data_IF_133743753446
#
_entry.id   IF_133743753446
#
_cell.length_a   1.000
_cell.length_b   1.000
_cell.length_c   1.000
_cell.angle_alpha   90.00
_cell.angle_beta   90.00
_cell.angle_gamma   90.00
#
_symmetry.space_group_name_H-M   'P 1'
#
loop_
_entity.id
_entity.type
_entity.pdbx_description
1 polymer ?
#
# COMPACT_ATOMS: atom_id res chain seq x y z
N UNK A 1 -2.43 69.40 35.90
CA UNK A 1 -3.69 69.52 34.91
C UNK A 1 -3.27 68.66 33.91
N UNK A 2 -2.02 69.20 33.38
CA UNK A 2 -1.65 68.33 31.51
C UNK A 2 -1.12 67.09 31.99
N UNK A 3 -0.81 67.18 33.21
CA UNK A 3 -0.02 65.50 33.52
C UNK A 3 -1.02 64.60 33.78
N UNK A 4 -2.01 65.00 34.63
CA UNK A 4 -3.29 64.19 34.56
C UNK A 4 -3.88 64.01 33.45
N UNK A 5 -4.57 64.87 32.55
CA UNK A 5 -5.07 64.57 30.94
C UNK A 5 -3.84 63.28 30.43
N UNK A 6 -2.81 63.29 30.22
CA UNK A 6 -1.67 62.19 29.56
C UNK A 6 -1.87 60.86 30.63
N UNK A 7 -1.97 61.10 31.79
CA UNK A 7 -2.14 59.57 32.47
C UNK A 7 -3.52 58.65 32.51
N UNK A 8 -4.45 59.64 32.09
CA UNK A 8 -5.93 59.50 31.65
C UNK A 8 -5.67 58.84 30.45
N UNK A 9 -5.16 59.42 29.05
CA UNK A 9 -4.92 58.60 28.23
C UNK A 9 -4.03 57.54 28.14
N UNK A 10 -2.73 57.41 29.22
CA UNK A 10 -1.44 56.43 28.53
C UNK A 10 -2.44 55.30 28.98
N UNK A 11 -3.26 55.18 31.01
CA UNK A 11 -3.79 54.10 31.27
C UNK A 11 -5.13 53.62 30.14
N UNK A 12 -5.85 54.23 29.32
CA UNK A 12 -6.90 54.03 28.58
C UNK A 12 -5.88 53.27 27.34
N UNK A 13 -5.06 53.39 27.14
CA UNK A 13 -4.23 52.47 26.01
C UNK A 13 -3.83 51.41 26.35
N UNK A 14 -3.70 51.57 27.74
CA UNK A 14 -3.18 50.02 28.53
C UNK A 14 -4.61 49.39 28.31
N UNK A 15 -5.68 49.86 28.97
CA UNK A 15 -6.57 48.74 29.03
C UNK A 15 -7.26 48.64 27.48
N UNK A 16 -7.05 49.50 26.82
CA UNK A 16 -7.06 48.80 24.90
C UNK A 16 -5.96 47.54 25.07
N UNK A 17 -5.33 47.89 25.22
CA UNK A 17 -4.48 47.02 24.65
C UNK A 17 -4.37 45.46 25.09
N UNK A 18 -4.49 45.33 26.30
CA UNK A 18 -4.59 45.03 27.15
C UNK A 18 -6.04 44.04 27.13
N UNK A 19 -7.44 44.62 26.36
CA UNK A 19 -8.69 44.06 25.84
C UNK A 19 -8.15 43.55 24.45
N UNK A 20 -6.96 44.00 23.64
CA UNK A 20 -7.04 43.65 22.79
C UNK A 20 -6.50 42.16 22.48
N UNK A 21 -5.13 42.21 23.38
CA UNK A 21 -4.17 40.79 23.64
C UNK A 21 -5.15 39.75 23.90
N UNK A 22 -6.03 40.38 25.29
CA UNK A 22 -7.27 39.43 25.75
C UNK A 22 -8.08 38.78 24.52
N UNK A 23 -8.43 39.66 23.57
CA UNK A 23 -9.50 39.01 22.51
C UNK A 23 -8.58 38.32 21.42
N UNK A 24 -7.43 38.12 21.37
CA UNK A 24 -6.66 37.53 20.42
C UNK A 24 -6.58 36.16 21.03
N UNK A 25 -6.29 36.44 22.31
CA UNK A 25 -5.55 34.66 22.94
C UNK A 25 -7.19 33.91 22.96
N UNK A 26 -7.78 34.52 23.18
CA UNK A 26 -9.73 33.55 23.20
C UNK A 26 -10.11 33.01 21.67
N UNK A 27 -9.42 33.72 20.50
CA UNK A 27 -9.87 32.84 19.38
C UNK A 27 -8.31 31.66 18.84
N UNK A 28 -7.66 31.82 19.83
CA UNK A 28 -6.61 30.47 19.58
C UNK A 28 -6.53 29.47 20.77
N UNK A 29 -7.37 30.02 22.14
CA UNK A 29 -7.14 28.78 23.22
C UNK A 29 -8.65 27.99 22.81
N UNK A 30 -8.76 27.02 22.01
CA UNK A 30 -9.52 25.71 22.27
C UNK A 30 -8.67 25.09 22.62
N UNK A 31 -8.50 24.92 24.31
CA UNK A 31 -8.54 23.53 25.04
C UNK A 31 -7.00 24.16 26.08
N UNK A 32 -7.21 25.16 26.46
CA UNK A 32 -5.72 25.82 27.32
C UNK A 32 -6.22 26.56 28.58
N UNK A 33 -7.26 25.89 29.72
CA UNK A 33 -7.63 27.12 30.28
C UNK A 33 -6.62 27.55 31.50
N UNK A 34 -5.21 26.82 31.65
CA UNK A 34 -4.20 26.97 33.11
C UNK A 34 -3.91 28.05 32.42
N UNK A 35 -2.98 27.71 31.09
CA UNK A 35 -1.87 28.61 30.47
C UNK A 35 -2.63 29.63 30.08
N UNK A 36 -3.89 30.23 29.66
CA UNK A 36 -4.51 31.27 29.37
C UNK A 36 -4.76 32.02 30.33
N UNK A 37 -4.79 31.67 31.92
CA UNK A 37 -4.74 32.19 32.93
C UNK A 37 -3.96 32.61 33.49
N UNK A 38 -2.81 31.86 33.45
CA UNK A 38 -1.10 32.23 33.39
C UNK A 38 -0.87 33.41 32.81
N UNK A 39 -1.08 33.76 31.37
CA UNK A 39 -0.77 34.66 30.80
C UNK A 39 -1.64 35.62 31.03
N UNK A 40 -3.00 35.78 31.44
CA UNK A 40 -3.86 37.08 31.86
C UNK A 40 -3.38 37.22 33.18
N UNK A 41 -2.71 36.76 33.99
CA UNK A 41 -2.48 37.61 35.38
C UNK A 41 -0.84 37.97 34.98
N UNK A 42 -0.37 37.50 34.20
CA UNK A 42 1.10 38.36 33.97
C UNK A 42 1.14 39.14 33.23
N UNK A 43 0.22 39.16 32.26
CA UNK A 43 -0.33 40.59 31.40
C UNK A 43 -0.70 41.66 32.27
N UNK A 44 -1.75 41.32 33.66
CA UNK A 44 -1.84 42.08 34.71
C UNK A 44 -1.10 42.82 35.15
N UNK A 45 0.26 42.10 35.67
CA UNK A 45 1.52 42.44 36.63
C UNK A 45 2.49 43.04 35.39
N UNK A 46 2.24 43.05 33.95
CA UNK A 46 3.09 44.21 33.16
C UNK A 46 2.42 45.37 33.21
N UNK A 47 0.80 45.36 33.34
CA UNK A 47 0.52 46.86 33.02
C UNK A 47 0.47 47.45 34.71
N UNK A 48 0.30 46.67 35.79
CA UNK A 48 0.34 47.49 36.91
C UNK A 48 2.39 47.93 37.06
N UNK A 49 3.26 47.17 36.08
CA UNK A 49 4.70 47.65 36.26
C UNK A 49 4.63 49.31 35.70
N UNK A 50 3.78 48.97 34.45
CA UNK A 50 4.16 50.58 33.88
C UNK A 50 3.11 51.69 34.29
N UNK A 51 2.06 51.12 35.14
CA UNK A 51 1.41 52.22 35.87
C UNK A 51 1.84 53.07 37.10
N UNK A 52 2.72 52.21 37.76
CA UNK A 52 3.40 52.49 38.85
C UNK A 52 4.94 53.80 38.76
N UNK A 53 5.23 54.17 37.71
CA UNK A 53 6.05 55.58 37.59
C UNK A 53 5.44 56.61 37.69
N UNK A 54 4.27 56.40 37.23
CA UNK A 54 2.67 57.46 37.04
C UNK A 54 2.28 57.92 38.33
N UNK A 55 1.94 56.61 39.03
CA UNK A 55 1.30 56.86 40.32
C UNK A 55 2.20 57.99 40.79
N UNK A 56 3.43 57.15 41.37
CA UNK A 56 5.20 58.34 42.42
C UNK A 56 4.95 59.80 41.45
N UNK A 57 5.03 59.48 40.35
CA UNK A 57 5.18 61.32 39.73
C UNK A 57 4.17 62.14 40.25
N UNK A 58 2.86 61.45 40.25
CA UNK A 58 1.69 62.11 40.99
C UNK A 58 1.85 62.53 42.44
N UNK A 59 1.87 61.43 43.19
CA UNK A 59 2.67 61.46 44.82
C UNK A 59 3.34 62.69 45.20
N UNK A 60 4.85 62.18 44.19
CA UNK A 60 6.39 63.50 44.21
C UNK A 60 5.67 64.79 44.09
N UNK A 61 4.70 65.21 43.59
CA UNK A 61 4.95 66.41 42.53
C UNK A 61 5.14 67.71 43.44
N UNK A 62 5.87 67.62 44.53
CA UNK A 62 6.06 68.45 45.56
C UNK A 62 7.95 68.54 46.45
N UNK A 63 8.57 67.71 45.82
CA UNK A 63 9.75 67.38 45.98
C UNK A 63 10.99 68.03 45.26
N UNK A 64 12.32 68.06 45.46
CA UNK A 64 13.20 68.73 45.30
C UNK A 64 14.19 67.59 44.28
N UNK A 65 14.61 68.06 43.04
CA UNK A 65 15.51 66.64 42.13
C UNK A 65 16.08 65.82 42.27
N UNK A 66 16.58 66.27 43.56
CA UNK A 66 17.58 65.21 44.46
C UNK A 66 17.10 64.08 45.19
N UNK A 67 15.68 64.09 45.31
CA UNK A 67 15.43 62.89 45.58
C UNK A 67 14.95 61.88 44.65
N UNK A 68 14.81 62.51 43.33
CA UNK A 68 14.69 61.45 42.24
C UNK A 68 15.59 60.16 41.99
N UNK A 69 16.92 60.36 42.80
CA UNK A 69 17.58 59.36 42.79
C UNK A 69 17.06 58.47 43.63
N UNK A 70 16.68 58.35 44.82
CA UNK A 70 15.55 57.55 46.04
C UNK A 70 14.37 57.30 45.61
N UNK A 71 13.88 58.01 44.69
CA UNK A 71 12.57 57.51 43.94
C UNK A 71 12.78 56.64 42.43
N UNK A 72 13.82 56.64 42.35
CA UNK A 72 14.51 55.73 40.83
C UNK A 72 14.82 54.19 41.76
N UNK A 73 15.40 54.50 42.56
CA UNK A 73 15.86 52.95 43.50
C UNK A 73 14.43 52.30 44.33
N UNK A 74 13.55 53.09 45.19
CA UNK A 74 12.20 52.58 45.48
C UNK A 74 11.49 52.22 44.08
N UNK A 75 11.86 52.78 42.90
CA UNK A 75 10.83 51.94 41.13
C UNK A 75 11.52 51.09 41.19
N UNK A 76 13.12 50.84 41.04
CA UNK A 76 13.57 49.34 40.58
C UNK A 76 13.66 48.54 41.31
N UNK A 77 13.60 48.32 42.85
CA UNK A 77 13.19 47.49 43.67
C UNK A 77 11.79 47.20 43.76
N UNK A 78 10.58 47.94 43.53
CA UNK A 78 9.36 47.77 43.70
C UNK A 78 8.89 47.08 41.97
N UNK A 79 9.24 47.48 40.99
CA UNK A 79 8.83 46.79 39.63
C UNK A 79 9.92 45.65 39.78
N UNK A 80 10.81 45.49 39.70
CA UNK A 80 11.39 44.12 39.72
C UNK A 80 10.70 42.92 40.32
N UNK A 81 10.40 42.66 41.55
CA UNK A 81 9.16 41.37 41.52
C UNK A 81 8.10 41.10 41.25
N UNK A 82 7.34 42.32 40.35
CA UNK A 82 6.55 42.25 39.51
C UNK A 82 6.99 41.34 38.06
N UNK A 83 8.07 42.14 37.62
CA UNK A 83 8.70 42.01 36.14
C UNK A 83 8.62 40.32 36.42
N UNK A 84 9.67 39.89 37.38
CA UNK A 84 10.00 38.68 37.89
C UNK A 84 8.61 38.25 38.01
N UNK A 85 7.47 38.16 38.61
CA UNK A 85 6.78 37.47 38.43
C UNK A 85 5.73 37.10 37.41
N UNK A 86 5.78 37.84 36.54
CA UNK A 86 5.14 38.09 35.23
C UNK A 86 5.99 37.14 34.30
N UNK A 87 7.19 37.43 34.47
CA UNK A 87 8.56 35.96 33.42
C UNK A 87 7.82 35.16 33.97
N UNK A 88 8.04 34.71 35.46
CA UNK A 88 7.51 33.37 35.60
C UNK A 88 6.66 32.47 35.07
N UNK A 89 5.75 33.63 35.40
CA UNK A 89 4.30 32.86 35.13
C UNK A 89 4.26 32.96 33.36
N UNK A 90 4.81 33.78 32.83
CA UNK A 90 5.04 33.41 31.39
C UNK A 90 5.91 31.90 30.90
N UNK A 91 6.54 31.80 31.50
CA UNK A 91 7.66 30.66 31.14
C UNK A 91 6.55 29.29 31.59
N UNK A 92 5.90 29.61 33.13
CA UNK A 92 5.07 28.43 33.12
C UNK A 92 3.78 27.97 32.41
N UNK A 93 3.27 29.42 31.65
CA UNK A 93 2.10 28.98 30.75
C UNK A 93 2.89 28.32 29.62
N UNK A 94 4.14 28.96 29.22
CA UNK A 94 4.60 27.90 27.91
C UNK A 94 5.04 27.09 28.28
N UNK A 95 5.57 26.32 29.26
CA UNK A 95 5.89 24.62 29.67
C UNK A 95 4.24 24.13 29.86
N UNK A 96 3.42 24.52 30.32
CA UNK A 96 2.04 23.74 30.00
C UNK A 96 1.91 23.38 28.64
N UNK A 97 1.88 24.18 27.65
CA UNK A 97 1.63 24.61 26.53
C UNK A 97 2.86 23.24 25.55
N UNK A 98 4.09 23.48 25.59
CA UNK A 98 4.81 22.70 25.63
C UNK A 98 4.61 21.29 25.44
N UNK A 99 4.17 20.98 26.56
CA UNK A 99 3.90 19.61 27.55
C UNK A 99 2.07 19.18 26.66
N UNK A 100 1.87 19.93 26.51
CA UNK A 100 1.03 19.37 25.50
C UNK A 100 0.90 19.41 24.18
N UNK A 101 1.43 20.26 23.18
CA UNK A 101 2.10 20.23 21.92
C UNK A 101 2.91 18.79 22.20
N UNK A 102 3.90 18.30 23.12
CA UNK A 102 4.64 17.17 23.20
C UNK A 102 3.80 15.62 23.20
N UNK A 103 2.56 15.78 23.84
CA UNK A 103 1.80 15.23 23.86
C UNK A 103 0.68 14.69 23.09
N UNK A 104 0.58 15.96 22.00
CA UNK A 104 -0.35 15.86 20.77
C UNK A 104 0.77 15.03 19.46
N UNK A 105 2.15 15.23 19.38
CA UNK A 105 3.04 14.80 18.65
C UNK A 105 2.98 13.53 18.88
N UNK A 106 3.52 13.12 19.99
CA UNK A 106 3.62 11.56 20.52
C UNK A 106 2.17 11.03 19.87
N UNK A 107 0.99 10.92 20.10
CA UNK A 107 0.24 10.90 19.37
C UNK A 107 -0.13 10.36 17.70
N UNK A 108 0.33 11.84 17.42
CA UNK A 108 0.30 12.11 16.01
C UNK A 108 1.29 10.75 15.28
N UNK A 109 2.41 10.79 16.23
CA UNK A 109 3.65 9.71 15.93
C UNK A 109 3.97 8.42 15.69
N UNK A 110 2.43 7.70 17.33
CA UNK A 110 1.89 6.77 17.11
C UNK A 110 0.62 6.22 15.99
N UNK A 111 0.37 7.51 15.74
CA UNK A 111 -0.97 7.24 14.28
C UNK A 111 0.30 6.99 13.32
N UNK A 112 0.93 7.81 12.61
CA UNK A 112 2.00 7.73 11.41
C UNK A 112 2.92 5.82 11.40
N UNK A 113 3.06 6.13 12.49
CA UNK A 113 3.77 4.53 12.20
C UNK A 113 2.79 3.76 12.21
N UNK A 114 1.69 3.26 12.50
CA UNK A 114 0.62 2.60 12.28
C UNK A 114 0.53 2.58 10.83
N UNK A 115 0.07 3.78 10.03
CA UNK A 115 0.06 3.99 9.18
C UNK A 115 1.17 3.32 7.94
N UNK A 116 2.49 3.76 8.38
CA UNK A 116 3.72 3.12 7.95
C UNK A 116 3.91 1.55 7.63
N UNK A 117 3.13 1.05 8.72
CA UNK A 117 3.24 -0.68 8.87
C UNK A 117 1.97 -0.70 7.96
N UNK A 118 0.81 -0.48 7.67
CA UNK A 118 0.22 -0.81 6.69
C UNK A 118 0.04 -0.27 5.53
N UNK A 119 1.07 0.75 4.96
CA UNK A 119 1.66 1.34 3.63
C UNK A 119 2.43 0.14 3.25
N UNK A 120 3.64 -0.26 3.98
CA UNK A 120 4.66 -1.56 3.85
C UNK A 120 3.91 -2.54 3.00
N UNK A 121 2.56 -3.07 3.81
CA UNK A 121 2.00 -3.97 3.30
C UNK A 121 1.29 -3.98 2.18
N UNK A 122 0.74 -2.71 1.82
CA UNK A 122 0.01 -1.82 0.20
C UNK A 122 1.14 -2.31 -0.35
N UNK A 123 2.11 -1.78 -0.01
CA UNK A 123 3.38 -1.94 -1.16
C UNK A 123 3.84 -3.35 -1.68
N UNK A 124 3.70 -4.36 -1.04
CA UNK A 124 4.25 -5.71 -1.09
C UNK A 124 3.32 -6.33 -1.75
N UNK A 125 2.09 -6.10 -1.73
CA UNK A 125 0.76 -6.11 -2.40
C UNK A 125 1.15 -5.73 -3.95
N UNK A 126 1.20 -4.46 -3.94
CA UNK A 126 1.55 -3.56 -5.64
C UNK A 126 2.65 -4.24 -5.82
N UNK A 127 4.07 -4.60 -5.42
CA UNK A 127 5.06 -5.11 -6.43
C UNK A 127 4.67 -6.50 -6.47
N UNK A 128 4.14 -6.93 -5.86
CA UNK A 128 3.52 -8.59 -6.38
C UNK A 128 2.50 -8.36 -7.76
N UNK A 129 1.54 -8.23 -7.57
CA UNK A 129 0.69 -7.19 -8.74
C UNK A 129 1.20 -6.45 -10.36
N UNK A 130 2.24 -5.93 -9.83
CA UNK A 130 2.76 -5.57 -11.00
C UNK A 130 3.60 -6.87 -11.49
N UNK A 131 4.26 -7.36 -10.68
CA UNK A 131 5.52 -8.60 -11.09
C UNK A 131 4.71 -9.64 -12.50
N UNK A 132 3.02 -9.82 -11.06
CA UNK A 132 2.37 -10.90 -11.53
C UNK A 132 1.67 -10.21 -12.82
N UNK A 133 1.26 -9.31 -13.27
CA UNK A 133 0.98 -8.86 -14.47
C UNK A 133 1.99 -8.76 -15.56
N UNK A 134 2.83 -8.12 -15.64
CA UNK A 134 4.26 -8.37 -16.25
C UNK A 134 4.78 -9.58 -16.92
N UNK A 135 4.18 -10.69 -15.88
CA UNK A 135 4.31 -11.90 -16.05
C UNK A 135 3.84 -12.71 -17.05
N UNK A 136 2.36 -11.91 -17.24
CA UNK A 136 0.98 -12.33 -17.82
C UNK A 136 1.48 -11.66 -19.14
N UNK A 137 2.01 -10.12 -19.14
CA UNK A 137 2.33 -9.72 -20.43
C UNK A 137 3.32 -10.69 -20.91
N UNK A 138 4.10 -10.80 -20.74
CA UNK A 138 5.58 -11.90 -21.12
C UNK A 138 4.64 -13.03 -21.92
N UNK A 139 3.56 -13.76 -21.08
CA UNK A 139 2.96 -15.24 -21.72
C UNK A 139 2.42 -14.35 -22.52
N UNK A 140 1.71 -13.40 -23.00
CA UNK A 140 0.96 -12.78 -24.40
C UNK A 140 2.55 -12.54 -25.38
N UNK A 141 3.01 -11.80 -24.98
CA UNK A 141 4.40 -11.38 -26.01
C UNK A 141 5.23 -13.28 -26.33
N UNK A 142 5.69 -13.93 -25.50
CA UNK A 142 5.62 -15.38 -25.90
C UNK A 142 4.96 -15.85 -26.64
N UNK A 143 3.51 -15.93 -26.75
CA UNK A 143 2.48 -16.71 -27.53
C UNK A 143 2.73 -15.90 -28.91
N UNK A 144 2.38 -14.63 -28.73
CA UNK A 144 2.88 -13.79 -30.34
C UNK A 144 3.75 -14.03 -30.78
N UNK A 145 4.98 -13.99 -30.15
CA UNK A 145 6.33 -13.99 -31.00
C UNK A 145 6.37 -15.68 -31.98
N UNK A 146 6.28 -16.58 -30.87
CA UNK A 146 5.90 -17.67 -31.87
C UNK A 146 5.67 -17.90 -33.56
N UNK A 147 6.63 -17.39 -34.36
CA UNK A 147 6.07 -17.48 -35.70
C UNK A 147 6.28 -19.00 -36.63
N UNK A 148 5.52 -19.63 -37.41
CA UNK A 148 6.16 -20.72 -37.89
C UNK A 148 6.03 -20.48 -39.65
N UNK A 149 6.95 -20.55 -40.16
CA UNK A 149 7.21 -20.53 -41.94
C UNK A 149 6.04 -21.35 -42.34
N UNK A 150 5.08 -21.33 -43.30
CA UNK A 150 4.91 -22.36 -43.81
C UNK A 150 4.92 -22.21 -45.43
N UNK A 151 6.00 -23.00 -46.14
CA UNK A 151 6.28 -23.28 -47.33
C UNK A 151 5.77 -22.04 -48.43
N UNK A 152 6.41 -21.04 -47.67
CA UNK A 152 6.84 -19.60 -48.65
C UNK A 152 5.27 -19.01 -48.88
N UNK A 153 3.80 -19.31 -48.66
CA UNK A 153 2.71 -18.32 -49.17
C UNK A 153 1.48 -17.90 -47.34
N UNK A 154 2.31 -18.08 -46.85
CA UNK A 154 1.69 -16.76 -45.57
C UNK A 154 1.95 -17.42 -44.27
N UNK A 155 2.70 -16.37 -43.81
CA UNK A 155 3.62 -16.41 -42.32
C UNK A 155 2.03 -16.39 -41.29
N UNK A 156 2.28 -17.29 -40.26
CA UNK A 156 1.38 -17.77 -39.83
C UNK A 156 1.82 -17.19 -38.04
N UNK A 157 1.18 -16.30 -37.47
CA UNK A 157 1.74 -15.74 -36.02
C UNK A 157 0.92 -16.09 -34.92
N UNK A 158 1.40 -15.93 -34.22
CA UNK A 158 0.67 -16.17 -32.67
C UNK A 158 0.30 -17.71 -32.12
N UNK A 159 -0.71 -17.49 -31.48
CA UNK A 159 -2.21 -18.50 -30.70
C UNK A 159 -2.17 -19.22 -32.31
N UNK A 160 -2.52 -18.68 -33.68
CA UNK A 160 -2.51 -19.59 -35.01
C UNK A 160 -1.54 -21.23 -35.01
N UNK A 161 -0.49 -20.52 -34.56
CA UNK A 161 0.75 -21.36 -35.00
C UNK A 161 0.36 -22.61 -33.71
N UNK A 162 0.42 -22.04 -32.73
CA UNK A 162 -0.15 -22.84 -31.47
C UNK A 162 -0.88 -24.26 -31.81
N UNK A 163 -2.27 -23.86 -32.85
CA UNK A 163 -3.64 -24.33 -33.19
C UNK A 163 -2.71 -25.01 -33.99
N UNK A 164 -1.99 -24.95 -34.88
CA UNK A 164 -1.74 -25.30 -36.19
C UNK A 164 -0.67 -26.80 -35.54
N UNK A 165 0.40 -26.39 -34.84
CA UNK A 165 1.16 -27.56 -34.04
C UNK A 165 0.28 -28.44 -33.05
N UNK A 166 -0.76 -27.93 -32.52
CA UNK A 166 -1.61 -29.09 -31.88
C UNK A 166 -2.09 -29.72 -32.98
N UNK A 167 -2.89 -29.73 -34.05
CA UNK A 167 -2.95 -30.63 -35.12
C UNK A 167 -2.04 -31.35 -35.56
N UNK A 168 -0.77 -31.04 -35.78
CA UNK A 168 0.26 -32.04 -35.65
C UNK A 168 0.57 -32.85 -34.57
N UNK A 169 -0.19 -32.60 -33.00
CA UNK A 169 0.44 -33.25 -32.24
C UNK A 169 -0.48 -34.55 -32.35
N UNK A 170 -2.09 -34.23 -32.73
CA UNK A 170 -3.51 -34.71 -32.98
C UNK A 170 -2.95 -36.07 -33.75
N UNK A 171 -1.88 -36.08 -34.86
CA UNK A 171 -1.78 -36.74 -36.29
C UNK A 171 -0.54 -37.83 -34.96
N UNK A 172 0.77 -37.11 -34.76
CA UNK A 172 1.55 -38.17 -33.89
C UNK A 172 0.75 -38.55 -32.64
N UNK A 173 -0.22 -38.77 -32.16
CA UNK A 173 -1.15 -39.34 -31.58
C UNK A 173 -2.05 -40.46 -32.01
N UNK A 174 -1.89 -40.58 -32.90
CA UNK A 174 -2.36 -41.71 -33.67
C UNK A 174 -2.89 -43.04 -32.57
N UNK A 175 -3.99 -43.50 -32.56
CA UNK A 175 -4.41 -44.76 -31.48
C UNK A 175 -5.22 -45.87 -32.33
N UNK A 176 -4.30 -46.79 -32.12
CA UNK A 176 -4.62 -48.07 -32.57
C UNK A 176 -5.70 -48.95 -31.68
N UNK A 177 -7.05 -48.54 -32.23
CA UNK A 177 -8.11 -49.42 -31.56
C UNK A 177 -8.10 -50.48 -31.24
N UNK A 178 -7.51 -51.29 -31.99
CA UNK A 178 -7.07 -52.52 -31.22
C UNK A 178 -6.59 -53.10 -30.03
N UNK A 179 -6.20 -51.80 -29.21
CA UNK A 179 -5.31 -52.00 -27.51
C UNK A 179 -6.39 -51.42 -26.80
N UNK A 180 -7.15 -52.16 -26.59
CA UNK A 180 -8.37 -51.24 -25.94
C UNK A 180 -8.39 -50.84 -24.64
N UNK A 181 -6.49 -50.74 -24.16
CA UNK A 181 -6.85 -50.45 -22.53
C UNK A 181 -6.18 -48.96 -22.45
N UNK A 182 -6.66 -48.55 -21.39
CA UNK A 182 -6.24 -46.95 -20.92
C UNK A 182 -4.73 -47.03 -20.88
N UNK A 183 -3.86 -47.71 -20.02
CA UNK A 183 -2.29 -47.91 -20.10
C UNK A 183 -2.26 -48.25 -21.19
N UNK A 184 -2.39 -48.38 -22.29
CA UNK A 184 -1.69 -48.65 -23.72
C UNK A 184 -2.19 -47.01 -24.32
N UNK A 185 -3.50 -46.44 -24.16
CA UNK A 185 -3.77 -45.20 -24.14
C UNK A 185 -2.29 -44.05 -23.99
N UNK A 186 -1.99 -44.38 -22.39
CA UNK A 186 -1.29 -43.63 -21.54
C UNK A 186 0.37 -43.84 -22.59
N UNK A 187 0.88 -45.35 -22.61
CA UNK A 187 2.10 -45.58 -23.62
C UNK A 187 2.01 -44.66 -24.92
N UNK A 188 0.58 -44.93 -25.51
CA UNK A 188 0.43 -43.76 -27.18
C UNK A 188 1.20 -42.80 -26.77
N UNK A 189 0.04 -41.36 -26.25
CA UNK A 189 0.02 -40.68 -25.90
C UNK A 189 1.57 -39.84 -25.26
N UNK A 190 2.07 -40.99 -24.61
CA UNK A 190 3.75 -40.08 -23.99
C UNK A 190 4.66 -40.70 -25.13
N UNK A 191 4.38 -41.54 -26.09
CA UNK A 191 5.56 -41.88 -27.33
C UNK A 191 4.95 -40.76 -28.35
N UNK A 192 3.86 -40.41 -28.75
CA UNK A 192 3.65 -39.34 -29.72
C UNK A 192 4.01 -38.22 -29.47
N UNK A 193 3.38 -37.94 -27.99
CA UNK A 193 3.51 -36.30 -27.68
C UNK A 193 5.18 -36.10 -27.30
N UNK A 194 5.86 -37.10 -26.94
CA UNK A 194 7.88 -37.12 -26.79
C UNK A 194 8.14 -36.85 -28.44
N UNK A 195 7.78 -37.47 -29.69
CA UNK A 195 8.41 -37.55 -30.29
C UNK A 195 8.00 -35.93 -31.24
N UNK A 196 6.68 -35.72 -30.60
CA UNK A 196 6.18 -34.46 -31.28
C UNK A 196 6.70 -33.01 -30.45
N UNK A 197 7.23 -33.19 -29.11
CA UNK A 197 7.55 -32.34 -28.42
C UNK A 197 9.28 -31.94 -28.52
N UNK A 198 10.19 -33.11 -28.82
CA UNK A 198 11.48 -32.79 -29.78
C UNK A 198 11.21 -32.14 -30.78
N UNK A 199 10.32 -31.80 -31.57
CA UNK A 199 10.10 -30.90 -33.25
C UNK A 199 9.97 -29.99 -32.66
N UNK A 200 8.92 -29.70 -31.97
CA UNK A 200 8.31 -28.16 -31.24
C UNK A 200 8.70 -28.03 -30.42
N UNK A 201 10.05 -28.36 -29.76
CA UNK A 201 10.33 -28.06 -28.50
C UNK A 201 10.70 -26.10 -28.35
N UNK A 202 11.34 -25.53 -29.25
CA UNK A 202 11.19 -24.30 -29.35
C UNK A 202 10.30 -23.45 -29.16
N UNK A 203 9.21 -23.87 -29.93
CA UNK A 203 7.48 -23.22 -29.56
C UNK A 203 6.96 -23.02 -28.41
N UNK A 204 6.82 -24.74 -27.80
CA UNK A 204 5.78 -25.17 -26.79
C UNK A 204 6.56 -24.96 -25.30
N UNK A 205 8.08 -25.11 -25.57
CA UNK A 205 9.00 -25.14 -24.27
C UNK A 205 8.60 -23.57 -23.00
N UNK A 206 8.91 -22.91 -24.23
CA UNK A 206 8.77 -21.57 -23.49
C UNK A 206 7.71 -21.32 -22.91
N UNK A 207 6.57 -21.64 -23.65
CA UNK A 207 5.21 -21.35 -23.13
C UNK A 207 4.60 -22.37 -21.97
N UNK A 208 4.80 -22.90 -22.67
CA UNK A 208 4.54 -24.44 -21.03
C UNK A 208 5.01 -23.96 -19.96
N UNK A 209 6.61 -23.39 -19.71
CA UNK A 209 7.39 -23.45 -18.54
C UNK A 209 7.10 -21.71 -18.16
N UNK A 210 6.72 -20.92 -18.61
CA UNK A 210 6.42 -19.87 -18.20
C UNK A 210 4.76 -19.48 -17.87
N UNK A 211 4.22 -20.38 -17.91
CA UNK A 211 2.55 -20.86 -17.09
C UNK A 211 2.86 -21.65 -16.30
N UNK A 212 4.10 -22.85 -16.38
CA UNK A 212 4.81 -22.74 -14.37
C UNK A 212 5.20 -21.67 -13.68
N UNK A 213 6.08 -21.36 -14.22
CA UNK A 213 6.80 -19.58 -13.21
C UNK A 213 5.27 -18.83 -13.35
N UNK A 214 4.45 -18.85 -13.72
CA UNK A 214 3.09 -18.00 -13.06
C UNK A 214 2.14 -18.29 -12.21
N UNK A 215 2.08 -19.80 -12.36
CA UNK A 215 1.38 -20.29 -11.25
C UNK A 215 2.32 -20.96 -10.34
N UNK A 216 3.36 -20.72 -10.42
CA UNK A 216 4.66 -21.00 -9.17
C UNK A 216 5.12 -19.39 -8.52
N UNK A 217 4.63 -18.30 -9.39
CA UNK A 217 4.66 -17.29 -8.80
C UNK A 217 3.90 -16.66 -7.73
N UNK A 218 2.39 -17.03 -8.12
CA UNK A 218 1.44 -16.94 -7.04
C UNK A 218 1.66 -17.92 -6.18
N UNK A 219 1.93 -19.22 -6.16
CA UNK A 219 1.99 -20.08 -5.36
C UNK A 219 2.97 -19.74 -4.02
N UNK A 220 4.26 -19.83 -4.57
CA UNK A 220 4.99 -18.83 -3.28
C UNK A 220 4.43 -17.56 -1.89
N UNK A 221 3.28 -16.90 -2.82
CA UNK A 221 3.13 -15.78 -1.96
C UNK A 221 2.83 -16.39 -0.84
N UNK A 222 2.98 -15.67 0.32
CA UNK A 222 2.16 -15.45 1.72
C UNK A 222 1.13 -14.76 1.87
N UNK A 223 0.16 -15.15 1.17
CA UNK A 223 -1.12 -14.95 0.85
C UNK A 223 -2.26 -15.92 1.43
N UNK A 224 -3.69 -15.76 1.23
CA UNK A 224 -4.74 -16.33 1.86
C UNK A 224 -4.64 -17.57 0.53
N UNK A 225 -5.37 -19.04 0.33
CA UNK A 225 -5.61 -19.61 -0.80
C UNK A 225 -6.64 -19.05 -1.78
N UNK A 226 -7.58 -18.31 -0.91
CA UNK A 226 -8.20 -17.20 -2.14
C UNK A 226 -7.90 -16.23 -2.91
N UNK A 227 -6.90 -15.68 -2.02
CA UNK A 227 -6.44 -14.40 -2.88
C UNK A 227 -5.37 -15.40 -4.17
N UNK A 228 -4.69 -16.45 -3.51
CA UNK A 228 -3.91 -16.87 -4.55
C UNK A 228 -4.99 -17.16 -5.80
N UNK A 229 -6.08 -17.95 -5.62
CA UNK A 229 -7.20 -18.63 -6.60
C UNK A 229 -7.74 -17.12 -7.25
N UNK A 230 -7.56 -16.03 -7.07
CA UNK A 230 -8.26 -15.15 -7.40
C UNK A 230 -7.23 -14.56 -8.92
N UNK A 231 -5.70 -14.84 -8.62
CA UNK A 231 -5.14 -14.44 -9.73
C UNK A 231 -4.67 -15.37 -10.51
N UNK A 232 -5.12 -16.96 -10.15
CA UNK A 232 -4.93 -17.65 -11.12
C UNK A 232 -5.87 -18.20 -11.88
N UNK A 233 -7.16 -17.46 -11.98
CA UNK A 233 -8.55 -17.36 -12.59
C UNK A 233 -8.41 -16.42 -13.43
N UNK A 234 -7.16 -15.18 -13.06
CA UNK A 234 -6.50 -14.29 -14.58
C UNK A 234 -5.81 -15.23 -14.93
N UNK A 235 -5.16 -15.78 -15.11
CA UNK A 235 -4.23 -16.89 -15.66
C UNK A 235 -4.88 -17.78 -16.45
N UNK A 236 -6.05 -18.37 -16.07
CA UNK A 236 -6.46 -19.41 -16.90
C UNK A 236 -7.51 -18.60 -17.79
N UNK A 237 -8.34 -17.53 -17.37
CA UNK A 237 -8.55 -16.45 -18.56
C UNK A 237 -7.87 -16.22 -19.66
N UNK A 238 -6.43 -16.33 -19.81
CA UNK A 238 -5.61 -16.05 -20.73
C UNK A 238 -5.59 -17.28 -21.87
N UNK A 239 -5.98 -18.16 -20.87
CA UNK A 239 -5.86 -19.71 -21.87
C UNK A 239 -6.53 -20.14 -23.00
N UNK A 240 -6.32 -20.19 -23.90
CA UNK A 240 -7.33 -20.58 -24.87
C UNK A 240 -7.58 -22.33 -24.77
N UNK A 241 -8.75 -22.93 -25.59
CA UNK A 241 -8.92 -23.64 -25.61
C UNK A 241 -7.60 -24.76 -26.01
N UNK A 242 -6.85 -24.62 -27.14
CA UNK A 242 -5.87 -25.00 -27.59
C UNK A 242 -4.96 -24.95 -26.80
N UNK A 243 -3.90 -24.18 -25.74
CA UNK A 243 -3.47 -23.84 -24.85
C UNK A 243 -3.62 -25.13 -23.94
N UNK A 244 -4.69 -25.00 -23.57
CA UNK A 244 -5.15 -25.93 -22.60
C UNK A 244 -4.94 -27.44 -23.20
N UNK A 245 -5.45 -27.74 -23.89
CA UNK A 245 -5.18 -28.94 -24.84
C UNK A 245 -3.59 -29.39 -24.51
N UNK A 246 -2.79 -28.33 -24.91
CA UNK A 246 -1.30 -28.87 -25.30
C UNK A 246 -0.91 -29.24 -24.01
N UNK A 247 -1.16 -28.06 -22.48
CA UNK A 247 -1.12 -28.35 -21.54
C UNK A 247 -1.20 -30.00 -21.13
N UNK A 248 -2.80 -30.14 -21.40
CA UNK A 248 -3.76 -31.84 -20.45
C UNK A 248 -2.77 -32.36 -21.27
N UNK A 249 -1.94 -32.85 -22.55
CA UNK A 249 -1.19 -33.96 -23.07
C UNK A 249 0.41 -33.61 -22.29
N UNK A 250 0.82 -32.42 -22.11
CA UNK A 250 2.06 -32.27 -21.34
C UNK A 250 2.05 -32.97 -20.12
N UNK A 251 0.58 -33.02 -19.31
CA UNK A 251 0.41 -33.43 -18.29
C UNK A 251 0.84 -34.80 -17.96
N UNK A 252 0.30 -35.94 -18.78
CA UNK A 252 0.44 -37.14 -19.53
C UNK A 252 1.53 -37.71 -19.41
N UNK A 253 2.48 -37.00 -20.72
CA UNK A 253 3.45 -37.11 -20.69
C UNK A 253 5.14 -37.17 -20.10
N UNK A 254 4.89 -35.78 -19.70
CA UNK A 254 6.33 -35.26 -18.77
C UNK A 254 5.93 -35.28 -17.23
N UNK A 255 5.77 -36.48 -16.85
CA UNK A 255 5.83 -36.82 -15.11
C UNK A 255 6.73 -36.50 -14.26
N UNK A 256 8.06 -35.74 -14.83
CA UNK A 256 9.25 -34.99 -14.15
C UNK A 256 8.82 -33.67 -13.82
N UNK A 257 7.40 -33.20 -13.85
CA UNK A 257 7.12 -31.60 -13.81
C UNK A 257 5.59 -31.99 -12.62
N UNK A 258 5.93 -33.16 -11.59
CA UNK A 258 4.91 -33.51 -10.63
C UNK A 258 4.53 -32.23 -9.92
N UNK A 259 5.04 -31.34 -9.77
CA UNK A 259 4.72 -30.03 -9.12
C UNK A 259 3.63 -29.17 -9.52
N UNK A 260 4.13 -29.26 -11.51
CA UNK A 260 3.34 -28.58 -12.05
C UNK A 260 1.99 -28.86 -12.04
N UNK A 261 2.19 -30.30 -12.56
CA UNK A 261 0.90 -31.11 -12.51
C UNK A 261 -0.29 -30.54 -11.00
N UNK A 262 0.29 -30.83 -9.81
CA UNK A 262 -0.29 -30.71 -8.53
C UNK A 262 -0.81 -28.81 -8.79
N UNK A 263 -0.06 -27.97 -9.16
CA UNK A 263 -0.63 -26.20 -9.31
C UNK A 263 -1.45 -26.64 -10.40
N UNK A 264 -1.83 -27.27 -11.45
CA UNK A 264 -2.91 -27.11 -12.33
C UNK A 264 -4.17 -27.60 -12.06
N UNK A 265 -4.11 -28.78 -10.66
CA UNK A 265 -5.00 -29.56 -9.86
C UNK A 265 -5.37 -28.49 -9.07
N UNK A 266 -4.75 -27.77 -8.14
CA UNK A 266 -4.96 -26.86 -6.96
C UNK A 266 -5.51 -25.53 -7.56
N UNK A 267 -5.05 -25.36 -8.68
CA UNK A 267 -5.75 -23.58 -9.23
C UNK A 267 -6.81 -24.02 -9.84
N UNK A 268 -6.82 -25.51 -10.37
CA UNK A 268 -8.49 -25.92 -11.71
C UNK A 268 -8.35 -24.95 -12.75
N UNK A 269 -6.94 -25.13 -13.20
CA UNK A 269 -6.73 -25.26 -14.36
C UNK A 269 -7.43 -24.96 -15.51
N UNK A 270 -7.99 -26.20 -15.76
CA UNK A 270 -8.15 -27.12 -16.92
C UNK A 270 -10.09 -26.79 -16.80
N UNK A 271 -10.45 -26.12 -15.71
CA UNK A 271 -11.77 -25.48 -15.24
C UNK A 271 -12.73 -25.29 -16.56
N UNK A 272 -12.17 -24.79 -17.76
CA UNK A 272 -13.02 -24.52 -18.47
C UNK A 272 -12.14 -25.11 -20.17
N UNK A 273 -11.47 -26.54 -20.15
CA UNK A 273 -10.64 -27.15 -21.45
C UNK A 273 -12.35 -27.76 -21.76
N UNK A 274 -12.79 -27.52 -23.21
CA UNK A 274 -13.77 -28.15 -23.83
C UNK A 274 -13.15 -29.93 -24.10
N UNK A 275 -13.46 -30.14 -23.31
CA UNK A 275 -13.24 -31.70 -23.48
C UNK A 275 -13.69 -32.51 -25.16
N UNK A 276 -14.19 -31.62 -25.41
CA UNK A 276 -15.13 -32.49 -27.04
C UNK A 276 -14.02 -32.26 -28.25
N UNK A 277 -12.85 -31.68 -27.41
CA UNK A 277 -12.04 -31.26 -28.64
C UNK A 277 -10.55 -32.13 -28.37
N UNK A 278 -10.83 -33.17 -27.25
CA UNK A 278 -9.80 -34.26 -26.47
C UNK A 278 -9.77 -34.98 -27.97
N UNK A 279 -9.09 -35.74 -27.96
CA UNK A 279 -8.63 -36.36 -29.21
C UNK A 279 -9.28 -38.07 -29.77
N UNK A 280 -9.61 -38.15 -28.63
CA UNK A 280 -10.01 -39.99 -28.36
C UNK A 280 -11.29 -39.89 -27.20
N UNK A 281 -11.89 -40.64 -26.93
CA UNK A 281 -12.93 -41.13 -26.22
C UNK A 281 -12.28 -41.25 -24.43
N UNK A 282 -10.83 -42.00 -24.85
CA UNK A 282 -10.05 -42.38 -23.48
C UNK A 282 -9.28 -41.39 -23.16
N UNK A 283 -8.96 -39.93 -23.55
CA UNK A 283 -8.71 -39.18 -23.41
C UNK A 283 -9.78 -38.33 -22.22
N UNK A 284 -11.08 -38.31 -22.81
CA UNK A 284 -11.83 -37.73 -21.78
C UNK A 284 -11.71 -38.66 -20.69
N UNK A 285 -11.46 -40.24 -20.44
CA UNK A 285 -11.41 -40.83 -19.15
C UNK A 285 -9.95 -40.60 -18.63
N UNK A 286 -8.96 -40.12 -18.87
CA UNK A 286 -8.06 -39.81 -19.15
C UNK A 286 -8.07 -38.64 -18.02
N UNK A 287 -8.54 -37.84 -18.48
CA UNK A 287 -8.98 -36.54 -18.21
C UNK A 287 -9.91 -36.46 -16.78
N UNK A 288 -11.17 -37.06 -16.54
CA UNK A 288 -11.88 -37.02 -15.49
C UNK A 288 -10.69 -37.74 -14.53
N UNK A 289 -10.17 -38.90 -14.72
CA UNK A 289 -9.55 -39.60 -13.95
C UNK A 289 -8.41 -38.47 -13.05
N UNK A 290 -7.95 -38.16 -13.87
CA UNK A 290 -6.67 -36.70 -13.26
C UNK A 290 -7.16 -35.33 -12.82
N UNK A 291 -8.26 -34.74 -13.20
CA UNK A 291 -8.59 -33.75 -13.10
C UNK A 291 -10.05 -33.14 -12.45
N UNK A 292 -11.31 -34.12 -13.11
CA UNK A 292 -12.17 -33.86 -12.34
C UNK A 292 -12.75 -34.37 -10.82
N UNK A 293 -11.96 -35.38 -10.18
CA UNK A 293 -12.44 -35.85 -9.11
C UNK A 293 -12.47 -35.16 -7.85
N UNK A 294 -12.62 -33.81 -8.08
CA UNK A 294 -12.21 -32.81 -7.02
C UNK A 294 -13.61 -31.95 -6.78
N UNK A 295 -14.68 -32.28 -7.07
CA UNK A 295 -16.44 -31.74 -7.21
C UNK A 295 -17.17 -32.19 -5.91
N UNK A 296 -16.72 -33.44 -5.44
CA UNK A 296 -17.65 -34.23 -4.29
C UNK A 296 -16.99 -34.23 -3.04
N UNK A 297 -16.12 -33.33 -2.69
CA UNK A 297 -15.41 -33.14 -1.31
C UNK A 297 -15.99 -31.98 -0.30
N UNK A 298 -16.57 -30.86 -1.29
CA UNK A 298 -17.04 -29.85 -0.14
C UNK A 298 -18.53 -28.95 -0.85
N UNK A 299 -19.49 -29.85 -0.43
CA UNK A 299 -20.64 -29.68 -0.67
C UNK A 299 -21.15 -30.15 0.83
#
# INVERSE_FOLDING_TARGET
>A
MVIMEKFLVFTFILVILYYFLHKRFLANAEGMILSGIFFRVSLLFMVLTLINPFFILYVVNHSNILELGAVGDWLGGSTAPFIGLASFLMILATYFTQKDELKQTKLSYETQTNLLVKQNQMIDIQRFEQTFFNLVSLHHEIVNSISFDINGDSKVDGRNVLHKIYLKLSKSLEYNETQNSINHRYKSINKGYEAWYIEYEMFIGHFIQNIFHLLNFIDRQNMSFENKYQYAKIVRAQLTNTELLILFYNTISRIEKRKFVEMMRKYKLFKYLNTDHLLYNKDKEIFQMNFHMEEISQA
#
